data_IF_895918061506
#
_entry.id   IF_895918061506
#
_cell.length_a   1.000
_cell.length_b   1.000
_cell.length_c   1.000
_cell.angle_alpha   90.00
_cell.angle_beta   90.00
_cell.angle_gamma   90.00
#
_symmetry.space_group_name_H-M   'P 1'
#
loop_
_entity.id
_entity.type
_entity.pdbx_description
1 polymer ?
#
# COMPACT_ATOMS: atom_id res chain seq x y z
N UNK A 1 -13.95 -31.64 -7.08
CA UNK A 1 -13.49 -31.10 -6.49
C UNK A 1 -14.88 -30.25 -6.24
N UNK A 2 -15.53 -29.56 -5.04
CA UNK A 2 -16.79 -29.29 -4.65
C UNK A 2 -16.76 -27.44 -5.34
N UNK A 3 -17.80 -27.23 -5.89
CA UNK A 3 -17.57 -25.37 -6.26
C UNK A 3 -17.73 -24.76 -4.85
N UNK A 4 -18.10 -24.72 -3.95
CA UNK A 4 -16.97 -23.90 -2.73
C UNK A 4 -15.61 -23.59 -2.83
N UNK A 5 -14.99 -24.96 -3.19
CA UNK A 5 -13.54 -25.08 -2.89
C UNK A 5 -13.45 -24.53 -3.67
N UNK A 6 -13.57 -24.08 -5.15
CA UNK A 6 -12.95 -23.68 -6.28
C UNK A 6 -12.91 -22.29 -6.56
N UNK A 7 -14.20 -21.68 -5.59
CA UNK A 7 -14.41 -20.15 -5.06
C UNK A 7 -13.46 -19.60 -4.41
N UNK A 8 -12.84 -19.92 -3.55
CA UNK A 8 -11.90 -19.62 -2.49
C UNK A 8 -10.47 -19.47 -3.07
N UNK A 9 -10.25 -20.34 -3.74
CA UNK A 9 -8.98 -20.48 -4.89
C UNK A 9 -8.55 -19.72 -5.73
N UNK A 10 -9.76 -19.17 -6.50
CA UNK A 10 -9.57 -17.85 -6.99
C UNK A 10 -10.05 -16.21 -6.51
N UNK A 11 -10.17 -15.90 -5.29
CA UNK A 11 -10.56 -14.88 -4.71
C UNK A 11 -9.74 -13.50 -5.70
N UNK A 12 -10.95 -12.75 -5.84
CA UNK A 12 -10.21 -11.61 -6.55
C UNK A 12 -10.87 -10.56 -5.85
N UNK A 13 -9.70 -9.32 -5.74
CA UNK A 13 -9.83 -8.13 -4.76
C UNK A 13 -8.99 -7.56 -5.63
N UNK A 14 -10.21 -6.18 -5.81
CA UNK A 14 -9.81 -4.99 -6.48
C UNK A 14 -9.74 -3.35 -5.53
N UNK A 15 -8.34 -3.30 -5.86
CA UNK A 15 -8.59 -1.86 -4.93
C UNK A 15 -8.59 -0.44 -6.10
N UNK A 16 -8.67 0.38 -5.92
CA UNK A 16 -9.16 1.28 -6.49
C UNK A 16 -9.08 2.54 -6.17
N UNK A 17 -7.87 3.14 -5.95
CA UNK A 17 -6.93 4.21 -5.44
C UNK A 17 -7.39 5.65 -6.46
N UNK A 18 -7.56 6.46 -5.76
CA UNK A 18 -8.04 8.09 -6.32
C UNK A 18 -6.45 8.78 -5.97
N UNK A 19 -6.06 9.24 -7.09
CA UNK A 19 -5.05 10.07 -7.11
C UNK A 19 -5.17 11.53 -7.93
N UNK A 20 -5.89 11.57 -7.71
CA UNK A 20 -6.44 13.10 -7.75
C UNK A 20 -5.68 14.01 -7.13
N UNK A 21 -5.51 15.55 -7.69
CA UNK A 21 -4.86 16.53 -6.55
C UNK A 21 -5.07 16.44 -4.94
N UNK A 22 -6.41 16.24 -4.97
CA UNK A 22 -7.08 15.82 -3.14
C UNK A 22 -6.00 15.17 -2.40
N UNK A 23 -5.40 14.10 -3.09
CA UNK A 23 -5.39 12.83 -2.34
C UNK A 23 -3.58 13.36 -2.11
N UNK A 24 -2.90 14.60 -2.62
CA UNK A 24 -1.79 14.75 -1.98
C UNK A 24 -1.68 15.78 -0.74
N UNK A 25 -2.97 16.42 -0.19
CA UNK A 25 -3.13 16.66 0.96
C UNK A 25 -2.28 15.59 1.93
N UNK A 26 -1.70 16.40 2.92
CA UNK A 26 -1.88 16.17 4.46
C UNK A 26 -2.77 14.73 4.96
N UNK A 27 -2.40 13.42 5.59
CA UNK A 27 -2.99 12.88 6.49
C UNK A 27 -3.87 13.54 7.99
N UNK A 28 -2.67 15.17 8.34
CA UNK A 28 -3.20 15.46 9.55
C UNK A 28 -2.83 14.51 10.30
N UNK A 29 -1.58 13.59 10.38
CA UNK A 29 -1.25 13.04 11.20
C UNK A 29 0.20 12.80 11.20
N UNK A 30 1.13 13.75 12.24
CA UNK A 30 2.19 14.30 11.96
C UNK A 30 3.09 12.97 12.75
N UNK A 31 4.14 12.67 11.74
CA UNK A 31 4.91 11.96 11.99
C UNK A 31 6.19 12.02 13.04
N UNK A 32 6.49 11.67 14.16
CA UNK A 32 8.07 12.31 15.04
C UNK A 32 8.96 11.24 14.42
N UNK A 33 9.75 11.99 13.61
CA UNK A 33 11.10 11.03 12.68
C UNK A 33 12.24 11.67 13.85
N UNK A 34 12.84 10.24 14.41
CA UNK A 34 13.91 10.55 15.34
C UNK A 34 15.36 10.01 14.78
N UNK A 35 16.68 10.66 14.56
CA UNK A 35 17.60 9.97 14.06
C UNK A 35 18.54 9.86 14.54
N UNK A 36 18.61 10.23 16.04
CA UNK A 36 19.28 10.42 17.45
C UNK A 36 19.01 8.85 18.14
N UNK A 37 20.04 7.98 17.88
CA UNK A 37 20.71 6.84 18.50
C UNK A 37 21.52 7.14 19.78
N UNK A 38 21.78 8.76 20.01
CA UNK A 38 22.85 8.82 21.12
C UNK A 38 21.73 10.05 21.93
N UNK A 39 22.07 9.66 23.45
CA UNK A 39 21.27 10.67 24.26
C UNK A 39 21.10 12.20 24.03
N UNK A 40 20.35 12.77 24.11
CA UNK A 40 19.83 14.13 23.75
C UNK A 40 21.17 15.28 24.10
N UNK A 41 22.23 15.42 23.60
CA UNK A 41 22.88 16.83 23.73
C UNK A 41 22.23 18.33 24.02
N UNK A 42 22.14 19.01 24.82
CA UNK A 42 22.32 20.02 25.12
C UNK A 42 22.37 21.40 23.83
N UNK A 43 20.99 21.91 23.79
CA UNK A 43 21.73 22.38 22.27
C UNK A 43 20.80 21.72 20.88
N UNK A 44 20.61 20.73 20.84
CA UNK A 44 20.34 20.16 19.75
C UNK A 44 18.88 20.43 19.32
N UNK A 45 18.23 21.34 18.15
CA UNK A 45 17.02 21.43 17.93
C UNK A 45 15.94 19.84 16.77
N UNK A 46 15.56 19.44 18.12
CA UNK A 46 14.73 18.41 17.46
C UNK A 46 13.85 18.45 15.71
N UNK A 47 13.81 17.90 15.10
CA UNK A 47 13.38 17.47 13.56
C UNK A 47 12.05 17.83 14.16
N UNK A 48 10.97 18.88 12.95
CA UNK A 48 10.21 18.89 12.80
C UNK A 48 9.40 17.73 12.24
N UNK A 49 8.27 17.62 12.97
CA UNK A 49 7.43 16.09 12.67
C UNK A 49 6.85 16.40 10.97
N UNK A 50 7.01 15.12 10.58
CA UNK A 50 7.01 14.73 8.90
C UNK A 50 5.25 14.63 9.15
N UNK A 51 4.57 15.32 8.06
CA UNK A 51 2.70 14.97 7.76
C UNK A 51 3.01 13.73 6.35
N UNK A 52 2.75 12.52 6.08
CA UNK A 52 2.46 11.71 5.27
C UNK A 52 1.46 12.43 4.08
N UNK A 53 1.01 12.21 2.78
CA UNK A 53 0.28 12.54 2.29
C UNK A 53 -0.96 11.59 2.47
N UNK A 54 -2.05 11.81 1.66
CA UNK A 54 -3.55 10.85 2.11
C UNK A 54 -3.17 9.53 0.91
N UNK A 55 -1.99 10.34 0.04
CA UNK A 55 -1.84 9.04 -0.97
C UNK A 55 -1.20 7.95 -0.22
N UNK A 56 -0.03 8.98 -0.13
CA UNK A 56 0.76 7.81 1.02
C UNK A 56 0.31 6.93 1.97
N UNK A 57 -0.22 7.35 2.73
CA UNK A 57 -1.05 6.57 3.42
C UNK A 57 -2.08 5.19 3.15
N UNK A 58 -2.62 5.78 2.30
CA UNK A 58 -3.71 4.84 1.63
C UNK A 58 -2.70 3.44 0.70
N UNK A 59 -1.89 4.25 0.11
CA UNK A 59 -0.71 3.03 -0.78
C UNK A 59 -0.24 2.57 0.49
N UNK A 60 0.53 2.95 1.39
CA UNK A 60 1.04 1.79 2.58
C UNK A 60 -0.03 1.08 3.12
N UNK A 61 -0.83 1.49 3.46
CA UNK A 61 -1.99 0.70 3.83
C UNK A 61 -2.49 -0.61 2.94
N UNK A 62 -2.83 -0.23 1.72
CA UNK A 62 -3.10 -1.41 0.81
C UNK A 62 -1.64 -2.44 0.30
N UNK A 63 -0.62 -1.92 0.33
CA UNK A 63 0.68 -2.25 0.44
C UNK A 63 0.60 -3.47 1.28
N UNK A 64 0.54 -3.55 2.97
CA UNK A 64 0.51 -4.02 3.66
C UNK A 64 -0.72 -4.87 3.57
N UNK A 65 -1.86 -4.79 3.45
CA UNK A 65 -2.84 -5.94 2.90
C UNK A 65 -2.16 -7.18 2.03
N UNK A 66 -1.53 -6.37 1.18
CA UNK A 66 -0.77 -7.12 -0.02
C UNK A 66 -0.16 -8.34 0.99
N UNK A 67 1.01 -7.96 1.08
CA UNK A 67 1.88 -8.27 2.23
C UNK A 67 1.56 -9.78 2.99
N UNK A 68 0.59 -9.22 4.10
CA UNK A 68 -0.51 -9.92 5.15
C UNK A 68 -1.13 -11.08 4.01
N UNK A 69 -1.98 -10.65 3.12
CA UNK A 69 -2.63 -11.80 2.32
C UNK A 69 -2.05 -12.65 1.82
N UNK A 70 -0.21 -12.22 0.95
CA UNK A 70 0.15 -13.29 0.38
C UNK A 70 1.44 -13.78 1.03
N UNK A 71 1.64 -13.63 2.29
CA UNK A 71 2.09 -14.38 3.31
C UNK A 71 1.06 -15.03 3.84
N UNK A 72 0.08 -15.10 3.81
CA UNK A 72 -1.16 -16.14 4.46
C UNK A 72 -1.29 -17.25 3.25
N UNK A 73 -1.47 -16.52 2.65
CA UNK A 73 -1.99 -17.28 1.15
C UNK A 73 -1.32 -17.00 0.05
N UNK A 74 -0.13 -17.79 -0.30
CA UNK A 74 0.56 -17.47 -1.34
C UNK A 74 -0.11 -18.26 -2.88
N UNK A 75 -0.95 -18.57 -2.60
CA UNK A 75 -1.73 -19.03 -3.90
C UNK A 75 -2.98 -18.69 -3.98
N UNK A 76 -3.86 -18.11 -4.89
CA UNK A 76 -5.32 -18.56 -4.89
C UNK A 76 -5.89 -16.86 -4.39
N UNK A 77 -5.37 -15.89 -3.78
CA UNK A 77 -5.69 -15.03 -3.86
C UNK A 77 -4.91 -13.84 -4.54
N UNK A 78 -6.41 -13.46 -5.40
CA UNK A 78 -5.74 -12.42 -6.46
C UNK A 78 -5.81 -11.03 -6.32
N UNK A 79 -4.87 -9.81 -6.12
CA UNK A 79 -5.46 -8.71 -5.63
C UNK A 79 -5.03 -7.67 -7.42
N UNK A 80 -5.82 -7.27 -7.91
CA UNK A 80 -5.23 -6.19 -8.93
C UNK A 80 -5.93 -4.15 -8.21
N UNK A 81 -4.47 -3.50 -8.56
CA UNK A 81 -4.88 -1.98 -8.34
C UNK A 81 -5.17 -1.35 -9.55
N UNK A 82 -6.20 -0.79 -9.53
CA UNK A 82 -6.17 0.59 -10.31
C UNK A 82 -6.57 1.69 -9.68
N UNK A 83 -5.16 2.65 -10.00
CA UNK A 83 -5.02 3.79 -9.66
C UNK A 83 -5.74 5.11 -10.71
N UNK A 84 -6.53 5.80 -10.31
CA UNK A 84 -7.61 6.48 -10.97
C UNK A 84 -7.24 8.07 -10.66
N UNK A 85 -6.91 8.47 -11.73
CA UNK A 85 -7.26 10.68 -11.88
C UNK A 85 -8.25 10.70 -12.70
N UNK A 86 -7.64 11.49 -13.90
CA UNK A 86 -8.36 11.28 -15.25
C UNK A 86 -8.66 10.55 -15.86
N UNK A 87 -8.04 9.27 -15.92
CA UNK A 87 -8.56 7.85 -16.24
C UNK A 87 -7.99 6.75 -15.49
N UNK A 88 -8.63 5.58 -15.44
CA UNK A 88 -8.21 4.95 -15.12
C UNK A 88 -6.52 3.67 -15.27
N UNK A 89 -5.89 3.50 -14.49
CA UNK A 89 -4.46 3.35 -15.09
C UNK A 89 -4.42 1.78 -13.60
N UNK A 90 -4.87 0.68 -14.70
CA UNK A 90 -4.15 -0.80 -14.23
C UNK A 90 -2.93 -1.25 -13.54
N UNK A 91 -2.35 -1.18 -12.43
CA UNK A 91 -0.93 -1.68 -12.26
C UNK A 91 -0.53 -2.74 -12.64
N UNK A 92 -1.60 -3.92 -12.49
CA UNK A 92 -1.22 -5.29 -12.24
C UNK A 92 -2.37 -6.37 -12.99
N UNK A 93 -2.56 -7.01 -13.76
CA UNK A 93 -3.28 -8.08 -13.99
C UNK A 93 -3.63 -9.21 -12.97
N UNK A 94 -4.31 -10.19 -13.53
CA UNK A 94 -4.54 -11.13 -12.53
C UNK A 94 -3.43 -12.47 -12.80
N UNK A 95 -2.57 -12.55 -13.22
CA UNK A 95 -1.27 -13.57 -13.55
C UNK A 95 -0.85 -13.30 -11.83
N UNK A 96 -0.18 -14.80 -11.70
CA UNK A 96 0.17 -15.24 -10.25
C UNK A 96 2.07 -14.51 -10.41
N UNK A 97 2.22 -14.23 -11.67
CA UNK A 97 3.45 -13.55 -11.43
C UNK A 97 3.83 -12.46 -10.89
N UNK A 98 2.63 -11.31 -10.71
CA UNK A 98 2.48 -10.17 -11.01
C UNK A 98 1.46 -9.75 -9.36
N UNK A 99 1.31 -11.10 -8.70
CA UNK A 99 0.96 -11.42 -7.37
C UNK A 99 2.13 -10.90 -6.54
N UNK A 100 2.94 -10.05 -6.42
CA UNK A 100 3.99 -9.80 -5.45
C UNK A 100 4.45 -7.98 -5.16
N UNK A 101 5.00 -7.90 -4.25
CA UNK A 101 5.16 -6.66 -3.63
C UNK A 101 6.09 -6.13 -4.68
N UNK A 102 6.96 -6.86 -5.15
CA UNK A 102 7.91 -6.08 -5.70
C UNK A 102 7.50 -5.42 -7.14
N UNK A 103 6.60 -6.25 -7.58
CA UNK A 103 5.38 -6.05 -9.06
C UNK A 103 4.91 -4.33 -9.30
N UNK A 104 4.14 -4.90 -7.92
CA UNK A 104 3.29 -3.05 -7.20
C UNK A 104 3.70 -2.12 -7.08
N UNK A 105 4.64 -2.25 -6.21
CA UNK A 105 5.56 -1.00 -6.09
C UNK A 105 6.16 -0.51 -6.47
N UNK A 106 6.85 -0.89 -7.64
CA UNK A 106 7.39 0.11 -8.50
C UNK A 106 6.75 0.78 -9.99
N UNK A 107 5.48 1.29 -9.62
CA UNK A 107 4.32 2.34 -10.12
C UNK A 107 4.15 3.23 -9.00
#
# INVERSE_FOLDING_TARGET
MTPEKSIMENHKTVFVLDHSPFFNYGCNEPHEFEFSKSRPQPGIIPMAPIDKSLWTSCVESALEYCRVVWDIYPSGKLISFIVSDYQAHRLNSWSATQQNLAHVSNY
#
